data_IF_925295630494
#
_entry.id   IF_925295630494
#
_cell.length_a   1.000
_cell.length_b   1.000
_cell.length_c   1.000
_cell.angle_alpha   90.00
_cell.angle_beta   90.00
_cell.angle_gamma   90.00
#
_symmetry.space_group_name_H-M   'P 1'
#
loop_
_entity.id
_entity.type
_entity.pdbx_description
1 polymer ?
#
# COMPACT_ATOMS: atom_id res chain seq x y z
N UNK A 1 -22.33 -6.48 2.58
CA UNK A 1 -21.01 -6.93 2.06
C UNK A 1 -19.80 -7.08 3.21
N UNK A 2 -19.35 -7.84 3.88
CA UNK A 2 -18.20 -7.93 4.96
C UNK A 2 -17.19 -7.82 4.12
N UNK A 3 -16.99 -6.50 4.57
CA UNK A 3 -15.29 -6.38 4.34
C UNK A 3 -14.04 -7.53 4.22
N UNK A 4 -13.40 -7.97 2.65
CA UNK A 4 -12.51 -8.55 2.47
C UNK A 4 -11.45 -8.50 3.32
N UNK A 5 -11.19 -8.78 4.90
CA UNK A 5 -10.28 -9.07 5.34
C UNK A 5 -8.84 -9.22 4.49
N UNK A 6 -7.79 -8.98 3.92
CA UNK A 6 -6.50 -9.29 3.46
C UNK A 6 -5.31 -9.38 4.18
N UNK A 7 -4.76 -10.84 4.28
CA UNK A 7 -3.62 -10.93 5.07
C UNK A 7 -2.27 -11.33 4.10
N UNK A 8 -1.08 -10.42 4.58
CA UNK A 8 -0.20 -10.79 3.59
C UNK A 8 0.80 -10.56 5.00
N UNK A 9 2.01 -12.18 5.00
CA UNK A 9 2.64 -12.40 6.25
C UNK A 9 2.20 -12.45 7.12
N UNK A 10 0.71 -12.79 7.68
CA UNK A 10 0.36 -12.49 9.05
C UNK A 10 0.24 -11.23 9.59
N UNK A 11 0.00 -10.32 8.76
CA UNK A 11 -0.10 -8.52 8.65
C UNK A 11 -1.04 -8.33 7.85
N UNK A 12 -2.65 -7.76 8.72
CA UNK A 12 -3.52 -7.44 8.07
C UNK A 12 -3.24 -6.55 7.27
N UNK A 13 -3.95 -6.11 6.27
CA UNK A 13 -3.97 -5.21 4.66
C UNK A 13 -5.55 -4.16 5.26
N UNK A 14 -5.27 -3.17 4.92
CA UNK A 14 -6.59 -2.82 5.06
C UNK A 14 -7.10 -2.23 3.19
N UNK A 15 -8.42 -3.04 3.15
CA UNK A 15 -9.05 -2.79 1.68
C UNK A 15 -10.20 -1.96 1.84
N UNK A 16 -10.57 -0.70 1.25
CA UNK A 16 -12.05 0.01 1.15
C UNK A 16 -12.78 -1.32 0.71
N UNK A 17 -14.24 -0.48 0.33
CA UNK A 17 -15.16 -0.93 -0.01
C UNK A 17 -15.13 -1.04 -1.40
N UNK A 18 -14.37 -0.09 -2.35
CA UNK A 18 -14.50 -0.59 -3.56
C UNK A 18 -13.04 -1.60 -3.58
N UNK A 19 -12.66 -1.83 -3.00
CA UNK A 19 -11.62 -2.94 -3.42
C UNK A 19 -10.21 -2.40 -3.28
N UNK A 20 -10.00 -1.18 -3.12
CA UNK A 20 -8.62 -0.26 -2.78
C UNK A 20 -7.89 -0.80 -1.80
N UNK A 21 -6.86 -1.31 -2.15
CA UNK A 21 -5.64 -1.46 -1.13
C UNK A 21 -4.56 -0.47 -0.49
N UNK A 22 -4.53 -0.61 1.06
CA UNK A 22 -3.79 0.17 0.89
C UNK A 22 -1.99 -0.22 1.10
N UNK A 23 -1.35 0.65 0.36
CA UNK A 23 -0.55 0.41 -0.24
C UNK A 23 1.07 0.44 0.87
N UNK A 24 0.49 1.26 1.96
CA UNK A 24 1.46 0.91 2.92
C UNK A 24 1.40 0.31 3.81
N UNK A 25 -0.05 -0.32 4.33
CA UNK A 25 0.11 -1.62 5.04
C UNK A 25 0.61 -2.93 4.46
N UNK A 26 0.62 -2.91 3.14
CA UNK A 26 1.59 -3.79 2.34
C UNK A 26 3.10 -3.74 2.22
N UNK A 27 3.32 -2.65 2.26
CA UNK A 27 4.78 -2.03 2.33
C UNK A 27 5.56 -2.78 4.06
N UNK A 28 4.72 -2.43 4.83
CA UNK A 28 4.93 -2.87 6.17
C UNK A 28 5.28 -4.31 6.11
N UNK A 29 3.88 -5.10 5.64
CA UNK A 29 3.95 -6.55 5.47
C UNK A 29 4.99 -7.05 5.10
N UNK A 30 5.87 -6.42 3.73
CA UNK A 30 7.06 -7.00 3.07
C UNK A 30 7.94 -6.85 3.78
N UNK A 31 7.99 -5.92 4.83
CA UNK A 31 9.64 -6.38 5.99
C UNK A 31 10.37 -5.55 5.15
N UNK A 32 9.97 -4.83 4.07
CA UNK A 32 10.94 -3.93 3.17
C UNK A 32 11.25 -2.28 4.37
N UNK A 33 13.01 -2.13 4.01
CA UNK A 33 13.22 -0.90 4.46
C UNK A 33 12.32 0.23 4.39
N UNK A 34 12.68 1.28 5.55
CA UNK A 34 11.83 2.59 5.48
C UNK A 34 12.40 3.47 3.98
N UNK A 35 13.62 3.24 3.52
CA UNK A 35 14.14 3.66 1.54
C UNK A 35 13.30 3.31 0.72
N UNK A 36 12.86 2.21 1.20
CA UNK A 36 11.80 1.46 0.08
C UNK A 36 10.30 1.99 0.00
N UNK A 37 9.89 2.74 1.12
CA UNK A 37 8.42 3.13 1.31
C UNK A 37 7.66 3.78 0.35
N UNK A 38 6.25 3.56 0.34
CA UNK A 38 6.06 4.21 -0.88
C UNK A 38 5.89 5.54 -1.14
N UNK A 39 6.17 6.71 -0.12
CA UNK A 39 6.39 8.04 0.54
C UNK A 39 7.52 8.27 -0.90
N UNK A 40 8.82 7.56 -1.00
CA UNK A 40 9.66 7.37 -1.34
C UNK A 40 9.33 7.50 -2.94
N UNK A 41 8.36 7.01 -3.76
CA UNK A 41 8.23 6.40 -5.16
C UNK A 41 7.05 7.95 -5.44
N UNK A 42 5.88 7.71 -4.13
CA UNK A 42 4.98 8.81 -4.82
C UNK A 42 5.55 10.42 -5.11
N UNK A 43 6.54 10.53 -4.12
CA UNK A 43 7.27 11.81 -4.26
C UNK A 43 8.49 12.47 -5.06
N UNK A 44 8.34 11.08 -6.06
CA UNK A 44 8.99 11.08 -7.57
C UNK A 44 8.08 12.04 -8.30
N UNK A 45 9.23 13.08 -8.86
CA UNK A 45 7.97 13.99 -9.90
C UNK A 45 7.35 13.34 -10.94
N UNK A 46 7.81 12.54 -11.56
CA UNK A 46 7.23 11.37 -12.60
C UNK A 46 6.25 10.23 -12.36
N UNK A 47 6.12 9.83 -10.87
CA UNK A 47 5.05 9.37 -10.08
C UNK A 47 3.82 10.10 -10.44
N UNK A 48 4.30 10.97 -9.99
CA UNK A 48 3.07 11.94 -9.37
C UNK A 48 2.46 12.62 -10.75
N UNK A 49 3.17 12.59 -11.79
CA UNK A 49 2.40 13.07 -13.20
C UNK A 49 1.59 11.46 -13.67
N UNK A 50 2.10 10.67 -13.28
CA UNK A 50 1.49 9.36 -13.58
C UNK A 50 0.23 9.19 -13.17
N UNK A 51 0.20 9.42 -11.73
CA UNK A 51 -1.18 9.36 -11.01
C UNK A 51 -1.97 10.70 -11.23
N UNK A 52 -1.50 11.37 -12.07
CA UNK A 52 -3.00 12.69 -12.20
C UNK A 52 -3.79 12.47 -13.67
#
# INVERSE_FOLDING_TARGET
>A
DAMKAITLFNTPIRVDESGMICLTDMWKASGKSESESPYHYLRNKQTKEFLA
#
